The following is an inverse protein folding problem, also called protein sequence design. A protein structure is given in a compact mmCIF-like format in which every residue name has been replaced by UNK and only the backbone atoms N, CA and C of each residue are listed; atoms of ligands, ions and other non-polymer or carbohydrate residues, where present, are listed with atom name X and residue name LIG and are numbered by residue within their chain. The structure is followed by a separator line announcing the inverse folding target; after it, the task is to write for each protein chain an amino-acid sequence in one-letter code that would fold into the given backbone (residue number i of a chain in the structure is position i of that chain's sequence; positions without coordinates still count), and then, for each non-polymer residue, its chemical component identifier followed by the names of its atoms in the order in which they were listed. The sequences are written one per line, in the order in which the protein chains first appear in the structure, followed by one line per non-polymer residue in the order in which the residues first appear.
data_IF_580393005333
#
_entry.id   IF_580393005333
#
_cell.length_a   1.000
_cell.length_b   1.000
_cell.length_c   1.000
_cell.angle_alpha   90.00
_cell.angle_beta   90.00
_cell.angle_gamma   90.00
#
_symmetry.space_group_name_H-M   'P 1'
#
loop_
_entity.id
_entity.type
_entity.pdbx_description
1 polymer ?
#
# COMPACT_ATOMS: atom_id res chain seq x y z
N UNK A 1 23.45 20.16 -45.72
CA UNK A 1 23.74 19.33 -44.74
C UNK A 1 23.66 20.10 -43.32
N UNK A 2 22.99 21.31 -43.32
CA UNK A 2 22.37 22.00 -41.78
C UNK A 2 21.70 21.30 -41.28
N UNK A 3 20.23 20.79 -41.89
CA UNK A 3 19.29 20.63 -41.56
C UNK A 3 19.29 18.98 -40.86
N UNK A 4 20.37 18.33 -41.00
CA UNK A 4 20.70 17.38 -40.64
C UNK A 4 21.29 17.13 -38.68
N UNK A 5 21.36 18.82 -38.92
CA UNK A 5 22.10 18.52 -37.08
C UNK A 5 21.24 19.26 -36.37
N UNK A 6 19.69 19.61 -37.05
CA UNK A 6 18.54 20.33 -36.54
C UNK A 6 18.05 19.14 -35.97
N UNK A 7 17.73 17.93 -36.67
CA UNK A 7 16.89 16.70 -36.00
C UNK A 7 17.60 16.20 -35.03
N UNK A 8 19.02 15.94 -34.92
CA UNK A 8 19.80 15.53 -33.65
C UNK A 8 19.50 16.10 -32.56
N UNK A 9 19.71 17.12 -32.43
CA UNK A 9 19.21 18.15 -31.44
C UNK A 9 18.04 18.23 -30.53
N UNK A 10 16.81 17.45 -31.40
CA UNK A 10 15.60 17.33 -30.90
C UNK A 10 15.71 16.23 -30.39
N UNK A 11 15.92 15.15 -30.64
CA UNK A 11 16.25 13.83 -30.40
C UNK A 11 16.75 13.68 -29.12
N UNK A 12 17.50 14.33 -28.58
CA UNK A 12 18.56 14.26 -27.08
C UNK A 12 17.88 15.53 -26.16
N UNK A 13 16.53 15.91 -26.52
CA UNK A 13 15.67 16.79 -25.42
C UNK A 13 14.49 15.64 -24.97
N UNK A 14 14.69 14.32 -25.60
CA UNK A 14 13.14 13.34 -25.31
C UNK A 14 13.97 13.01 -24.10
N UNK A 15 15.17 12.76 -23.63
CA UNK A 15 15.45 11.71 -22.58
C UNK A 15 15.73 12.41 -20.91
N UNK A 16 15.46 13.23 -21.21
CA UNK A 16 15.61 13.94 -19.85
C UNK A 16 14.30 13.58 -18.47
N UNK A 17 14.21 13.21 -17.91
CA UNK A 17 13.56 12.92 -16.60
C UNK A 17 12.31 12.13 -16.20
N UNK A 18 12.33 11.10 -16.21
CA UNK A 18 12.09 10.25 -15.52
C UNK A 18 12.51 9.78 -14.35
N UNK A 19 12.54 11.29 -13.91
CA UNK A 19 12.79 10.63 -11.74
C UNK A 19 11.80 9.52 -11.41
N UNK A 20 11.80 8.55 -11.22
CA UNK A 20 10.68 8.12 -10.09
C UNK A 20 11.42 8.31 -8.64
N UNK A 21 11.10 9.25 -7.68
CA UNK A 21 10.97 9.79 -7.07
C UNK A 21 10.14 8.67 -6.49
N UNK A 22 11.07 8.24 -5.05
CA UNK A 22 10.46 6.98 -4.24
C UNK A 22 9.53 7.88 -2.70
N UNK A 23 8.13 7.37 -2.94
CA UNK A 23 7.84 8.26 -1.81
C UNK A 23 8.38 7.43 -0.79
N UNK A 24 8.40 8.14 0.23
CA UNK A 24 8.12 7.68 1.74
C UNK A 24 7.19 7.22 2.17
N UNK A 25 7.00 6.06 3.12
CA UNK A 25 6.12 5.63 3.31
C UNK A 25 4.66 6.70 4.29
N UNK A 26 5.43 7.23 4.68
CA UNK A 26 4.51 8.39 5.08
C UNK A 26 3.73 9.49 4.23
N UNK A 27 4.46 9.73 3.25
CA UNK A 27 4.01 10.35 2.17
C UNK A 27 2.51 9.29 1.30
N UNK A 28 3.01 8.01 1.27
CA UNK A 28 1.90 7.19 0.48
C UNK A 28 0.64 6.55 1.67
N UNK A 29 1.05 7.10 2.95
CA UNK A 29 0.11 6.65 4.01
C UNK A 29 -0.74 7.94 3.59
N UNK A 30 -0.53 9.11 3.89
CA UNK A 30 -1.24 9.97 3.73
C UNK A 30 -1.91 10.51 2.77
N UNK A 31 -1.22 10.41 1.59
CA UNK A 31 -2.32 10.26 0.13
C UNK A 31 -3.23 9.06 0.29
N UNK A 32 -3.33 7.85 0.29
CA UNK A 32 -3.79 6.88 0.39
C UNK A 32 -4.96 7.00 1.32
N UNK A 33 -5.04 7.56 2.53
CA UNK A 33 -5.46 7.95 3.63
C UNK A 33 -6.66 9.32 3.54
N UNK A 34 -6.18 10.25 2.24
CA UNK A 34 -6.94 11.30 2.72
C UNK A 34 -7.54 11.07 1.54
N UNK A 35 -7.18 10.52 0.03
CA UNK A 35 -7.92 10.65 -1.32
C UNK A 35 -8.69 9.52 -2.38
N UNK A 36 -8.37 8.41 -0.73
CA UNK A 36 -9.21 7.36 -1.67
C UNK A 36 -10.61 7.37 -2.39
N UNK A 37 -11.06 6.14 -2.53
CA UNK A 37 -12.10 5.97 -3.68
C UNK A 37 -13.15 4.94 -3.04
N UNK A 38 -12.34 3.74 -2.20
CA UNK A 38 -12.82 3.29 -1.23
C UNK A 38 -12.28 2.58 -0.08
N UNK A 39 -12.71 2.51 0.84
CA UNK A 39 -12.12 2.37 2.09
C UNK A 39 -13.45 1.50 2.74
N UNK A 40 -12.71 0.20 3.39
CA UNK A 40 -13.25 -1.02 4.34
C UNK A 40 -12.32 -0.66 5.61
N UNK A 41 -13.52 -1.06 6.37
CA UNK A 41 -12.62 -1.59 7.95
C UNK A 41 -13.01 -3.07 8.25
N UNK A 42 -11.93 -3.64 9.26
CA UNK A 42 -12.04 -4.60 9.33
C UNK A 42 -11.30 -4.86 10.98
N UNK A 43 -12.44 -4.88 11.78
CA UNK A 43 -11.74 -5.11 13.29
C UNK A 43 -11.86 -6.56 13.54
N UNK A 44 -10.16 -6.68 14.01
CA UNK A 44 -9.87 -8.27 14.43
C UNK A 44 -10.12 -8.24 15.84
N UNK A 45 -10.92 -8.76 15.90
CA UNK A 45 -11.90 -9.37 17.31
C UNK A 45 -10.82 -10.36 17.98
N UNK A 46 -10.24 -10.40 19.02
CA UNK A 46 -9.46 -11.43 19.57
C UNK A 46 -8.21 -11.66 19.02
N UNK A 47 -7.68 -11.20 18.19
CA UNK A 47 -6.51 -10.95 17.58
C UNK A 47 -5.04 -10.82 18.80
N UNK A 48 -4.25 -11.74 18.65
CA UNK A 48 -3.04 -10.94 19.30
C UNK A 48 -2.26 -9.68 18.67
N UNK A 49 -2.16 -10.48 17.34
CA UNK A 49 -1.36 -9.35 16.55
C UNK A 49 -2.20 -7.69 16.30
N UNK A 50 -3.56 -8.33 15.72
CA UNK A 50 -3.50 -6.75 15.08
C UNK A 50 -5.05 -6.78 15.85
N UNK A 51 -4.90 -4.89 15.61
CA UNK A 51 -6.51 -4.06 16.38
C UNK A 51 -7.43 -3.80 14.88
N UNK A 52 -6.79 -3.70 14.01
CA UNK A 52 -8.15 -3.20 12.81
C UNK A 52 -6.53 -3.75 11.52
N UNK A 53 -7.39 -3.73 10.70
CA UNK A 53 -6.93 -3.34 9.11
C UNK A 53 -8.03 -2.64 8.29
N UNK A 54 -7.50 -1.85 7.20
CA UNK A 54 -8.31 -1.14 6.56
C UNK A 54 -7.52 -1.21 5.80
N UNK A 55 -8.98 -1.42 4.52
CA UNK A 55 -8.32 -1.50 3.34
C UNK A 55 -9.15 -0.54 2.13
N UNK A 56 -8.03 0.50 1.93
CA UNK A 56 -8.17 1.41 0.70
C UNK A 56 -8.61 1.12 -0.82
N UNK A 57 -8.90 1.62 -1.81
CA UNK A 57 -8.64 1.62 -3.20
C UNK A 57 -8.13 3.28 -3.40
N UNK A 58 -7.25 3.02 -4.07
CA UNK A 58 -6.92 4.42 -4.86
C UNK A 58 -6.21 4.68 -6.28
N UNK A 59 -7.13 4.90 -7.40
CA UNK A 59 -6.81 4.73 -8.62
C UNK A 59 -6.71 3.30 -9.50
N UNK A 60 -7.60 2.40 -9.11
CA UNK A 60 -8.07 1.10 -8.79
C UNK A 60 -7.20 0.30 -8.47
N UNK A 61 -6.01 0.98 -7.90
CA UNK A 61 -4.35 0.08 -6.89
C UNK A 61 -5.56 0.17 -5.41
N UNK A 62 -5.32 -1.33 -4.96
CA UNK A 62 -5.65 -1.48 -3.28
C UNK A 62 -4.35 -1.45 -2.39
N UNK A 63 -4.57 -0.76 -1.21
CA UNK A 63 -3.87 -0.26 -0.08
C UNK A 63 -4.51 -0.45 1.09
N UNK A 64 -3.81 -1.40 1.94
CA UNK A 64 -3.66 -2.41 3.65
C UNK A 64 -3.22 -0.81 4.24
N UNK A 65 -3.90 -0.58 5.42
CA UNK A 65 -3.06 -0.24 6.49
C UNK A 65 -3.31 -0.89 7.62
N UNK A 66 -2.50 -1.49 8.44
CA UNK A 66 -2.91 -2.53 9.45
C UNK A 66 -2.46 -2.35 10.48
N UNK A 67 -2.99 -2.06 11.88
CA UNK A 67 -2.81 -1.30 12.75
C UNK A 67 -2.52 -2.87 13.75
N UNK A 68 -1.09 -2.64 14.14
CA UNK A 68 -0.15 -4.04 14.20
C UNK A 68 -0.01 -3.59 16.01
N UNK A 69 -0.28 -4.63 17.24
CA UNK A 69 -0.46 -4.26 18.23
C UNK A 69 1.62 -4.22 18.23
N UNK A 70 1.69 -3.54 19.74
CA UNK A 70 2.98 -3.80 20.12
C UNK A 70 3.59 -4.49 21.53
N UNK A 71 2.26 -4.59 22.31
CA UNK A 71 2.25 -5.55 23.16
C UNK A 71 0.73 -5.80 23.22
N UNK A 72 0.53 -6.94 24.61
CA UNK A 72 -1.13 -7.18 24.69
C UNK A 72 -1.92 -6.06 25.12
N UNK A 73 -0.98 -4.92 25.74
CA UNK A 73 -2.18 -3.97 26.33
C UNK A 73 -2.53 -2.47 25.19
N UNK A 74 -1.88 -3.40 24.31
CA UNK A 74 -2.05 -2.10 23.17
C UNK A 74 -3.55 -2.16 21.89
N UNK A 75 -4.41 -1.34 22.69
CA UNK A 75 -5.55 -1.31 21.88
C UNK A 75 -5.72 -0.21 20.24
N UNK A 76 -4.65 0.57 20.41
CA UNK A 76 -4.73 1.46 19.33
C UNK A 76 -3.73 0.62 17.88
N UNK A 77 -3.11 0.06 18.41
CA UNK A 77 -2.06 -0.32 17.57
C UNK A 77 -1.17 0.50 16.85
N UNK A 78 -0.30 0.17 15.99
CA UNK A 78 0.78 0.80 14.81
C UNK A 78 0.33 1.07 13.85
N UNK A 79 0.07 1.99 12.76
CA UNK A 79 -0.08 1.97 11.66
C UNK A 79 1.12 1.20 10.61
N UNK A 80 1.02 0.32 9.50
CA UNK A 80 1.49 -0.07 8.63
C UNK A 80 0.49 -0.39 7.40
N UNK A 81 1.81 0.35 6.30
CA UNK A 81 0.62 0.20 4.81
C UNK A 81 1.15 -0.43 4.14
N UNK A 82 0.99 -1.09 3.35
CA UNK A 82 0.90 -2.65 2.23
C UNK A 82 0.31 -1.85 0.90
N UNK A 83 1.22 -2.66 0.20
CA UNK A 83 0.72 -1.56 -1.17
C UNK A 83 0.44 -2.94 -2.41
N UNK A 84 -0.34 -2.75 -3.01
CA UNK A 84 -0.73 -3.53 -4.06
C UNK A 84 -1.54 -5.01 -4.33
N UNK A 85 -2.40 -4.70 -3.18
CA UNK A 85 -3.09 -5.59 -2.82
C UNK A 85 -4.80 -5.60 -3.47
N UNK A 86 -4.54 -6.67 -4.25
CA UNK A 86 -5.94 -7.21 -5.00
C UNK A 86 -7.33 -7.29 -4.17
N UNK A 87 -8.72 -6.95 -4.86
CA UNK A 87 -9.60 -7.75 -4.24
C UNK A 87 -10.03 -8.84 -3.79
N UNK A 88 -9.14 -9.81 -4.46
CA UNK A 88 -9.53 -11.16 -4.64
C UNK A 88 -8.47 -11.53 -2.62
N UNK A 89 -7.60 -10.54 -2.77
CA UNK A 89 -6.59 -11.18 -1.44
C UNK A 89 -7.10 -10.44 -0.32
N UNK A 90 -7.38 -9.48 -0.65
CA UNK A 90 -8.48 -8.64 0.73
C UNK A 90 -9.53 -9.76 0.98
N UNK A 91 -10.34 -9.95 0.10
CA UNK A 91 -11.53 -11.42 0.61
C UNK A 91 -10.88 -12.43 1.13
N UNK A 92 -10.05 -13.00 0.82
CA UNK A 92 -9.62 -14.01 1.13
C UNK A 92 -8.82 -13.56 3.09
N UNK A 93 -8.27 -12.28 3.14
CA UNK A 93 -7.70 -11.81 4.70
C UNK A 93 -9.18 -12.01 4.99
N UNK A 94 -9.89 -11.16 4.42
CA UNK A 94 -11.53 -11.30 5.35
C UNK A 94 -12.17 -12.45 6.03
N UNK A 95 -12.25 -13.62 4.85
CA UNK A 95 -12.29 -15.05 5.53
C UNK A 95 -11.40 -15.54 6.14
N UNK A 96 -10.51 -15.71 5.95
CA UNK A 96 -9.41 -16.36 6.84
C UNK A 96 -9.33 -16.08 8.12
N UNK A 97 -9.22 -14.43 8.66
CA UNK A 97 -9.43 -14.06 9.39
C UNK A 97 -10.48 -14.18 10.80
N UNK A 98 -11.26 -14.95 9.91
CA UNK A 98 -12.58 -15.73 11.15
C UNK A 98 -12.05 -16.78 12.06
N UNK A 99 -10.63 -17.21 11.43
CA UNK A 99 -10.24 -17.99 12.03
C UNK A 99 -9.23 -18.10 13.02
N UNK A 100 -8.15 -17.29 12.08
CA UNK A 100 -7.02 -16.48 12.63
C UNK A 100 -6.27 -15.42 11.84
N UNK A 101 -6.87 -14.29 12.65
CA UNK A 101 -6.43 -13.15 12.24
C UNK A 101 -5.40 -12.81 11.38
N UNK A 102 -3.96 -13.35 12.34
CA UNK A 102 -2.61 -13.45 12.31
C UNK A 102 -1.80 -14.01 11.30
N UNK A 103 -2.38 -15.16 11.24
CA UNK A 103 -2.25 -16.42 10.18
C UNK A 103 -2.26 -15.65 8.64
N UNK A 104 -3.81 -15.01 8.28
CA UNK A 104 -4.39 -14.64 7.47
C UNK A 104 -3.89 -13.63 6.80
N UNK A 105 -3.49 -12.55 8.28
CA UNK A 105 -2.58 -11.17 7.36
C UNK A 105 -1.19 -11.77 6.78
N UNK A 106 -0.50 -13.09 7.48
CA UNK A 106 0.61 -13.35 6.67
C UNK A 106 0.58 -13.44 5.77
N UNK A 107 -0.40 -14.88 5.29
CA UNK A 107 -0.71 -15.14 4.06
C UNK A 107 -1.39 -14.19 3.00
N UNK A 108 -1.69 -13.19 3.23
CA UNK A 108 -2.43 -12.41 2.09
C UNK A 108 -2.18 -11.02 1.73
N UNK A 109 -1.03 -10.69 2.96
CA UNK A 109 -1.47 -9.26 3.35
C UNK A 109 0.41 -8.94 3.29
N UNK A 110 1.02 -9.92 4.43
CA UNK A 110 2.18 -8.99 5.00
C UNK A 110 3.49 -9.24 3.74
N UNK A 111 3.54 -9.93 3.06
CA UNK A 111 4.53 -9.93 1.65
C UNK A 111 3.97 -8.61 0.92
N UNK A 112 3.30 -7.92 0.92
CA UNK A 112 3.20 -6.66 0.08
C UNK A 112 3.81 -5.25 0.41
N UNK A 113 4.57 -5.42 1.54
CA UNK A 113 5.52 -3.78 2.45
C UNK A 113 5.32 -3.25 0.98
N UNK A 114 4.98 -2.28 1.11
CA UNK A 114 5.14 -0.80 0.13
C UNK A 114 6.76 -0.68 -0.19
N UNK A 115 7.17 -0.17 -1.76
CA UNK A 115 8.89 -0.20 -1.82
C UNK A 115 8.35 1.26 -1.67
N UNK A 116 8.67 1.66 -0.40
CA UNK A 116 9.00 3.05 -0.13
C UNK A 116 10.18 3.72 0.57
N UNK A 117 10.86 4.97 0.92
CA UNK A 117 12.12 5.30 1.48
C UNK A 117 11.96 5.25 2.94
#
# INVERSE_FOLDING_TARGET
MKKLFIVFAILLLVTANTYSQKLSCQEVFDIVTSRYDLKETTTCYNSTMLVKVVYYTLDGNGYVVAYIKQNDYDFSGTPYIFCGIDNMRWMYFKIGGIESWGESFHEYIMDYKCNCR
#
